data_IF_235129753385
#
_entry.id   IF_235129753385
#
_cell.length_a   1.000
_cell.length_b   1.000
_cell.length_c   1.000
_cell.angle_alpha   90.00
_cell.angle_beta   90.00
_cell.angle_gamma   90.00
#
_symmetry.space_group_name_H-M   'P 1'
#
loop_
_entity.id
_entity.type
_entity.pdbx_description
1 polymer ?
#
# COMPACT_ATOMS: atom_id res chain seq x y z
N UNK A 1 23.45 4.20 -2.98
CA UNK A 1 22.04 4.90 -3.33
C UNK A 1 21.09 4.53 -2.26
N UNK A 2 20.08 5.30 -1.21
CA UNK A 2 19.25 5.27 -0.10
C UNK A 2 18.12 5.10 -0.86
N UNK A 3 17.53 3.85 -0.79
CA UNK A 3 16.45 3.45 -1.74
C UNK A 3 15.29 4.37 -0.68
N UNK A 4 14.23 4.96 -0.80
CA UNK A 4 13.47 6.15 -0.19
C UNK A 4 12.23 5.33 0.24
N UNK A 5 12.39 4.23 -0.37
CA UNK A 5 10.96 2.85 0.35
C UNK A 5 10.12 3.25 -1.05
N UNK A 6 8.76 2.96 -0.73
CA UNK A 6 8.08 2.93 -1.59
C UNK A 6 6.53 3.69 -1.95
N UNK A 7 6.25 3.98 -2.75
CA UNK A 7 5.34 5.06 -3.30
C UNK A 7 4.07 4.59 -3.92
N UNK A 8 3.12 4.68 -3.51
CA UNK A 8 1.75 3.61 -4.78
C UNK A 8 0.39 4.80 -5.18
N UNK A 9 0.30 5.13 -6.55
CA UNK A 9 -0.68 5.67 -7.02
C UNK A 9 -1.90 4.56 -7.21
N UNK A 10 -2.56 5.00 -7.18
CA UNK A 10 -4.14 4.12 -7.40
C UNK A 10 -4.94 5.13 -8.29
N UNK A 11 -5.59 4.41 -8.89
CA UNK A 11 -6.30 4.71 -10.26
C UNK A 11 -7.53 4.11 -10.60
N UNK A 12 -8.48 4.66 -11.43
CA UNK A 12 -9.58 3.74 -11.64
C UNK A 12 -9.03 3.35 -13.10
N UNK A 13 -9.68 1.83 -13.81
CA UNK A 13 -9.18 0.90 -15.58
C UNK A 13 -9.09 2.08 -16.11
N UNK A 14 -9.65 3.65 -16.34
CA UNK A 14 -10.47 4.45 -17.00
C UNK A 14 -8.71 5.59 -16.98
N UNK A 15 -8.04 5.10 -16.06
CA UNK A 15 -6.80 6.15 -15.59
C UNK A 15 -7.44 7.29 -15.31
N UNK A 16 -8.15 7.77 -14.45
CA UNK A 16 -8.66 8.64 -13.30
C UNK A 16 -7.77 8.39 -12.30
N UNK A 17 -6.96 9.24 -11.92
CA UNK A 17 -6.27 9.15 -10.36
C UNK A 17 -7.39 9.34 -9.30
N UNK A 18 -7.22 8.53 -8.37
CA UNK A 18 -7.76 8.20 -6.80
C UNK A 18 -6.71 9.01 -6.03
N UNK A 19 -6.17 8.20 -5.85
CA UNK A 19 -4.58 8.49 -4.74
C UNK A 19 -3.59 8.55 -5.21
N UNK A 20 -2.39 9.40 -5.11
CA UNK A 20 -1.41 9.88 -6.25
C UNK A 20 -0.28 9.66 -4.55
N UNK A 21 1.22 9.43 -5.12
CA UNK A 21 2.38 9.91 -4.25
C UNK A 21 1.83 9.18 -2.77
N UNK A 22 1.44 8.52 -2.41
CA UNK A 22 1.14 7.61 -0.69
C UNK A 22 2.46 6.84 -1.09
N UNK A 23 2.63 7.13 0.39
CA UNK A 23 4.18 6.19 1.14
C UNK A 23 3.89 5.35 1.48
N UNK A 24 4.04 3.94 1.46
CA UNK A 24 4.03 2.54 2.10
C UNK A 24 4.54 2.58 3.33
N UNK A 25 4.38 2.04 4.15
CA UNK A 25 4.25 2.18 5.59
C UNK A 25 4.02 0.87 6.39
N UNK A 26 5.11 -0.08 6.43
CA UNK A 26 4.72 -1.37 7.30
C UNK A 26 3.63 -1.10 8.08
N UNK A 27 2.20 -2.22 8.28
CA UNK A 27 1.11 -2.26 9.13
C UNK A 27 -0.07 -1.10 8.72
N UNK A 28 0.64 -0.31 8.16
CA UNK A 28 -0.36 1.09 8.12
C UNK A 28 -1.69 0.59 7.35
N UNK A 29 -3.15 0.73 7.48
CA UNK A 29 -4.17 0.61 6.48
C UNK A 29 -3.77 2.10 5.86
N UNK A 30 -3.80 2.07 4.26
CA UNK A 30 -3.78 2.63 3.75
C UNK A 30 -4.97 3.57 3.67
N UNK A 31 -6.29 2.89 2.99
CA UNK A 31 -7.37 3.03 2.71
C UNK A 31 -8.11 3.54 4.19
N UNK A 32 -7.78 3.31 5.28
CA UNK A 32 -8.62 4.06 6.38
C UNK A 32 -8.33 5.23 6.49
N UNK A 33 -7.14 6.16 5.96
CA UNK A 33 -7.41 7.53 5.89
C UNK A 33 -8.26 8.33 4.64
N UNK A 34 -8.61 7.40 4.07
CA UNK A 34 -9.38 7.91 2.74
C UNK A 34 -10.81 7.37 2.37
N UNK A 35 -11.45 6.44 3.60
CA UNK A 35 -13.19 6.18 3.79
C UNK A 35 -13.49 6.89 3.23
N UNK A 36 -13.72 8.22 2.99
CA UNK A 36 -14.38 9.32 2.59
C UNK A 36 -14.88 9.08 1.10
N UNK A 37 -13.67 8.93 0.20
CA UNK A 37 -13.52 7.93 -0.77
C UNK A 37 -14.66 6.80 -1.45
N UNK A 38 -15.20 6.48 -0.96
CA UNK A 38 -16.41 5.50 -0.76
C UNK A 38 -15.01 4.32 -1.32
N UNK A 39 -14.04 4.21 -0.58
CA UNK A 39 -13.06 2.51 -0.83
C UNK A 39 -13.77 2.04 0.11
N UNK A 40 -14.28 0.49 -0.06
CA UNK A 40 -14.82 -0.44 0.86
C UNK A 40 -13.51 -1.60 1.42
N UNK A 41 -13.47 -1.84 2.26
CA UNK A 41 -12.02 -2.44 2.52
C UNK A 41 -10.33 -1.78 2.96
N UNK A 42 -9.67 -2.44 3.60
CA UNK A 42 -8.12 -1.97 3.88
C UNK A 42 -7.22 -2.46 2.58
N UNK A 43 -6.52 -1.80 2.71
CA UNK A 43 -4.74 -1.81 1.34
C UNK A 43 -3.82 -1.56 2.58
N UNK A 44 -2.82 -2.99 3.16
CA UNK A 44 -2.34 -2.98 3.57
C UNK A 44 -0.67 -3.15 3.56
N UNK A 45 0.17 -2.67 3.73
CA UNK A 45 1.78 -3.00 3.35
C UNK A 45 2.21 -3.84 4.52
N UNK A 46 2.52 -4.56 4.32
CA UNK A 46 3.28 -5.64 5.40
C UNK A 46 4.48 -6.71 4.64
N UNK A 47 5.58 -6.51 5.56
CA UNK A 47 6.40 -6.95 5.67
C UNK A 47 7.16 -8.28 6.79
N UNK A 48 7.66 -8.91 5.93
CA UNK A 48 7.84 -10.88 7.41
C UNK A 48 8.59 -9.91 7.99
N UNK A 49 9.85 -9.46 7.78
CA UNK A 49 10.80 -8.15 8.73
C UNK A 49 10.64 -6.72 8.17
N UNK A 50 10.58 -6.34 9.04
CA UNK A 50 10.54 -4.81 8.88
C UNK A 50 11.60 -4.57 8.75
N UNK A 51 13.07 -4.76 9.22
CA UNK A 51 14.17 -4.46 8.72
C UNK A 51 14.35 -4.41 7.31
N UNK A 52 13.96 -4.65 6.22
CA UNK A 52 13.78 -5.29 4.71
C UNK A 52 12.79 -4.24 4.13
N UNK A 53 12.04 -3.07 4.67
CA UNK A 53 10.85 -2.67 4.34
C UNK A 53 11.33 -1.66 3.36
N UNK A 54 12.69 -1.34 2.88
CA UNK A 54 12.57 -0.68 1.65
C UNK A 54 13.78 -1.33 0.77
N UNK A 55 13.88 -2.85 1.02
CA UNK A 55 15.03 -3.57 0.35
C UNK A 55 14.09 -3.90 -1.03
N UNK A 56 14.56 -3.93 -2.43
CA UNK A 56 13.40 -4.33 -3.06
C UNK A 56 13.81 -5.93 -3.36
N UNK A 57 14.89 -5.91 -3.01
CA UNK A 57 14.71 -8.07 -3.42
C UNK A 57 13.20 -8.78 -2.74
N UNK A 58 12.90 -8.12 -1.86
CA UNK A 58 12.22 -8.86 -0.52
C UNK A 58 10.59 -8.28 -1.17
N UNK A 59 10.37 -7.59 -1.83
CA UNK A 59 9.30 -6.92 -2.77
C UNK A 59 8.80 -8.24 -3.58
N UNK A 60 7.35 -8.84 -3.25
CA UNK A 60 6.53 -9.67 -3.62
C UNK A 60 6.55 -10.89 -2.53
N UNK A 61 8.29 -11.17 -2.37
CA UNK A 61 8.19 -12.22 -1.18
C UNK A 61 7.86 -11.84 0.23
N UNK A 62 8.91 -11.62 1.28
CA UNK A 62 8.53 -11.24 2.41
C UNK A 62 7.74 -9.53 2.55
N UNK A 63 7.93 -8.98 0.79
CA UNK A 63 7.50 -6.98 1.44
C UNK A 63 6.41 -7.51 0.55
N UNK A 64 5.10 -7.16 1.23
CA UNK A 64 3.74 -7.64 0.00
C UNK A 64 2.38 -7.04 0.82
N UNK A 65 1.63 -6.65 -0.50
CA UNK A 65 0.42 -5.47 -0.39
C UNK A 65 -0.90 -6.61 -0.10
N UNK A 66 -1.14 -6.26 0.43
CA UNK A 66 -2.44 -7.03 0.91
C UNK A 66 -3.71 -6.27 0.47
N UNK A 67 -5.19 -6.70 0.11
CA UNK A 67 -6.32 -5.66 -0.09
C UNK A 67 -6.98 -6.67 0.94
N UNK A 68 -7.92 -6.41 2.08
CA UNK A 68 -8.77 -6.97 2.78
C UNK A 68 -10.45 -6.35 2.47
N UNK A 69 -11.14 -6.67 1.78
CA UNK A 69 -12.91 -6.22 1.72
C UNK A 69 -13.13 -6.40 3.06
N UNK A 70 -13.87 -5.49 3.87
CA UNK A 70 -14.83 -5.59 4.58
C UNK A 70 -15.76 -6.81 4.42
N UNK A 71 -15.87 -7.71 5.63
CA UNK A 71 -17.47 -8.49 5.19
C UNK A 71 -17.96 -7.67 5.72
N UNK A 72 -19.20 -7.45 5.35
CA UNK A 72 -20.62 -6.76 5.21
C UNK A 72 -21.66 -7.94 6.69
#
# INVERSE_FOLDING_TARGET
MDFCGWILDVMTQAKEEILMGIPLLHGVDIFGQYQYLGLDGALLFYCEDSSYETDMNEAGKGNRLYFTQDSQ
#
